data_IF_832666709998
#
_entry.id   IF_832666709998
#
_cell.length_a   1.000
_cell.length_b   1.000
_cell.length_c   1.000
_cell.angle_alpha   90.00
_cell.angle_beta   90.00
_cell.angle_gamma   90.00
#
_symmetry.space_group_name_H-M   'P 1'
#
loop_
_entity.id
_entity.type
_entity.pdbx_description
1 polymer ?
#
# COMPACT_ATOMS: atom_id res chain seq x y z
N UNK A 1 8.66 14.56 -3.15
CA UNK A 1 8.49 13.54 -4.23
C UNK A 1 7.06 13.63 -4.61
N UNK A 2 6.12 14.18 -3.04
CA UNK A 2 5.01 14.88 -4.09
C UNK A 2 4.95 16.04 -5.31
N UNK A 3 6.03 16.81 -5.04
CA UNK A 3 6.45 17.97 -6.38
C UNK A 3 6.48 17.31 -7.78
N UNK A 4 6.97 16.30 -7.61
CA UNK A 4 7.10 15.19 -9.58
C UNK A 4 6.23 15.21 -9.55
N UNK A 5 5.31 14.55 -9.13
CA UNK A 5 3.81 13.86 -9.64
C UNK A 5 2.60 15.38 -10.12
N UNK A 6 3.13 16.44 -9.43
CA UNK A 6 2.15 17.55 -9.61
C UNK A 6 2.54 18.56 -11.06
N UNK A 7 4.19 17.95 -11.24
CA UNK A 7 4.29 19.28 -12.32
C UNK A 7 4.46 18.51 -13.84
N UNK A 8 3.40 17.23 -13.96
CA UNK A 8 3.10 16.95 -15.33
C UNK A 8 1.50 17.22 -15.59
N UNK A 9 1.49 18.61 -16.34
CA UNK A 9 0.73 19.03 -16.94
C UNK A 9 0.25 18.36 -18.25
N UNK A 10 -0.57 16.88 -18.31
CA UNK A 10 -1.03 15.87 -19.12
C UNK A 10 -2.11 15.17 -18.23
N UNK A 11 -3.10 15.65 -18.18
CA UNK A 11 -3.86 14.35 -17.52
C UNK A 11 -3.81 13.52 -16.61
N UNK A 12 -2.37 13.89 -15.87
CA UNK A 12 -2.86 13.15 -14.78
C UNK A 12 -3.26 13.12 -12.79
N UNK A 13 -4.33 14.44 -13.02
CA UNK A 13 -4.79 14.43 -11.67
C UNK A 13 -5.83 13.83 -11.56
N UNK A 14 -6.49 12.92 -12.44
CA UNK A 14 -7.20 11.78 -12.17
C UNK A 14 -6.89 10.16 -11.66
N UNK A 15 -5.40 10.38 -11.66
CA UNK A 15 -4.87 9.19 -10.81
C UNK A 15 -4.12 9.53 -9.46
N UNK A 16 -4.42 10.67 -9.09
CA UNK A 16 -3.27 10.47 -7.95
C UNK A 16 -4.63 10.47 -6.61
N UNK A 17 -5.03 9.57 -6.05
CA UNK A 17 -5.30 9.90 -4.68
C UNK A 17 -4.91 11.06 -3.65
N UNK A 18 -5.48 12.18 -3.82
CA UNK A 18 -5.10 13.33 -2.73
C UNK A 18 -4.58 12.67 -1.43
N UNK A 19 -3.33 12.95 -0.90
CA UNK A 19 -2.85 12.60 0.42
C UNK A 19 -4.05 13.10 1.31
N UNK A 20 -4.33 13.98 1.48
CA UNK A 20 -5.95 14.29 2.17
C UNK A 20 -6.68 12.98 2.17
N UNK A 21 -7.15 12.38 1.39
CA UNK A 21 -7.70 11.50 0.72
C UNK A 21 -7.89 10.06 1.52
N UNK A 22 -6.43 9.40 1.25
CA UNK A 22 -5.75 8.31 2.01
C UNK A 22 -5.74 8.74 3.40
N UNK A 23 -5.67 10.00 4.10
CA UNK A 23 -5.16 10.01 5.21
C UNK A 23 -6.85 9.79 5.95
N UNK A 24 -7.88 10.35 5.32
CA UNK A 24 -9.19 10.45 5.72
C UNK A 24 -9.61 8.86 5.77
N UNK A 25 -9.67 7.94 4.50
CA UNK A 25 -9.64 6.55 4.58
C UNK A 25 -8.96 5.58 5.51
N UNK A 26 -8.22 5.92 6.21
CA UNK A 26 -6.80 5.32 6.92
C UNK A 26 -7.88 5.33 8.22
N UNK A 27 -7.69 6.47 8.47
CA UNK A 27 -8.66 7.03 9.73
C UNK A 27 -9.77 6.95 10.28
N UNK A 28 -10.41 6.53 8.64
CA UNK A 28 -11.44 5.96 9.10
C UNK A 28 -11.50 4.34 9.57
N UNK A 29 -10.78 3.37 8.53
CA UNK A 29 -10.93 2.04 8.80
C UNK A 29 -9.84 1.99 10.14
N UNK A 30 -8.97 2.74 11.01
CA UNK A 30 -8.79 3.04 12.20
C UNK A 30 -7.89 1.66 12.68
N UNK A 31 -6.71 1.41 11.55
CA UNK A 31 -5.96 0.40 11.82
C UNK A 31 -5.40 -0.26 12.83
N UNK A 32 -5.04 -0.99 13.86
CA UNK A 32 -4.49 -1.30 14.91
C UNK A 32 -3.12 -2.30 14.42
N UNK A 33 -2.34 -2.09 15.66
CA UNK A 33 -1.01 -3.08 15.68
C UNK A 33 -0.93 -4.57 15.56
N UNK A 34 -0.13 -5.05 15.35
CA UNK A 34 -0.10 -6.61 15.14
C UNK A 34 -1.75 -6.92 14.29
N UNK A 35 -2.04 -6.09 13.11
CA UNK A 35 -2.80 -6.53 12.40
C UNK A 35 -2.09 -6.61 10.79
N UNK A 36 -2.54 -6.67 9.85
CA UNK A 36 -2.45 -7.35 8.56
C UNK A 36 -3.00 -6.27 7.50
N UNK A 37 -2.03 -5.64 6.26
CA UNK A 37 -3.31 -5.06 5.85
C UNK A 37 -2.23 -5.08 3.84
N UNK A 38 -3.46 -5.10 3.33
CA UNK A 38 -3.12 -5.86 1.97
C UNK A 38 -3.13 -3.98 0.85
N UNK A 39 -2.60 -4.03 0.44
CA UNK A 39 -2.64 -2.93 -0.80
C UNK A 39 -3.02 -3.60 -2.87
N UNK A 40 -3.83 -4.35 -3.31
CA UNK A 40 -3.75 -5.47 -4.43
C UNK A 40 -3.21 -4.28 -5.48
N UNK A 41 -3.11 -2.80 -5.35
CA UNK A 41 -2.90 -2.31 -6.45
C UNK A 41 -2.00 -0.67 -5.57
N UNK A 42 -1.04 -1.54 -5.26
CA UNK A 42 -0.62 -0.40 -4.34
C UNK A 42 0.70 1.16 -4.84
N UNK A 43 0.16 0.89 -6.44
CA UNK A 43 1.00 1.99 -6.83
C UNK A 43 2.17 2.30 -6.47
N UNK A 44 2.60 4.07 -5.80
CA UNK A 44 3.81 4.33 -5.26
C UNK A 44 3.83 3.75 -3.54
N UNK A 45 2.86 3.26 -3.26
CA UNK A 45 2.48 2.60 -1.73
C UNK A 45 2.32 3.96 -1.19
N UNK A 46 0.89 4.40 -1.35
CA UNK A 46 0.53 5.84 -0.72
C UNK A 46 -0.20 4.93 0.55
N UNK A 47 -1.31 4.19 0.95
CA UNK A 47 -1.96 3.67 1.60
C UNK A 47 -0.81 3.48 2.74
N UNK A 48 -0.17 2.19 2.39
CA UNK A 48 0.88 1.30 3.02
C UNK A 48 1.81 2.57 4.46
N UNK A 49 1.99 3.60 3.47
CA UNK A 49 3.29 4.56 4.31
C UNK A 49 1.92 5.50 4.78
N UNK A 50 0.74 5.63 4.63
CA UNK A 50 -0.25 6.52 5.82
C UNK A 50 -0.50 5.60 6.56
N UNK A 51 -1.33 4.41 6.67
CA UNK A 51 -0.92 3.10 7.81
C UNK A 51 -0.28 2.88 8.65
N UNK A 52 1.34 2.65 8.07
CA UNK A 52 2.44 2.74 8.92
C UNK A 52 2.30 4.03 9.60
N UNK A 53 2.32 5.51 9.38
CA UNK A 53 2.07 6.51 9.94
C UNK A 53 1.49 6.66 10.73
N UNK A 54 0.06 6.48 10.81
CA UNK A 54 -1.62 6.40 11.72
C UNK A 54 -0.94 5.37 12.44
N UNK A 55 -0.55 3.92 12.60
CA UNK A 55 -0.35 2.88 13.64
C UNK A 55 0.91 3.70 14.27
N UNK A 56 2.13 4.17 13.75
CA UNK A 56 3.06 4.84 14.79
C UNK A 56 2.65 5.71 15.51
N UNK A 57 1.74 6.91 15.21
CA UNK A 57 1.31 7.91 16.07
C UNK A 57 0.21 7.07 16.84
N UNK A 58 -0.57 6.47 16.51
CA UNK A 58 -1.67 6.18 17.74
C UNK A 58 -1.00 5.41 18.74
N UNK A 59 0.10 4.60 18.26
CA UNK A 59 0.47 3.61 19.49
C UNK A 59 2.13 4.16 19.74
N UNK A 60 2.48 5.16 19.54
CA UNK A 60 4.03 5.33 19.55
C UNK A 60 4.20 4.82 21.46
N UNK A 61 3.75 5.37 22.43
CA UNK A 61 4.35 4.93 23.80
C UNK A 61 3.86 3.94 24.15
N UNK A 62 3.15 2.50 23.11
CA UNK A 62 2.81 1.30 23.60
C UNK A 62 3.57 0.76 22.50
N UNK A 63 4.07 1.02 21.10
CA UNK A 63 5.36 -0.34 20.56
C UNK A 63 6.06 -0.94 21.25
N UNK A 64 6.41 -2.14 21.64
CA UNK A 64 7.05 -3.19 22.13
C UNK A 64 8.37 -3.34 21.04
N UNK A 65 9.21 -3.67 20.78
CA UNK A 65 10.24 -4.18 19.99
C UNK A 65 9.63 -5.12 19.00
N UNK A 66 8.58 -6.13 19.36
CA UNK A 66 8.04 -7.49 19.09
C UNK A 66 6.90 -6.14 17.86
N UNK A 67 6.42 -5.57 18.04
CA UNK A 67 5.29 -5.09 17.98
C UNK A 67 6.12 -3.96 16.17
N UNK A 68 7.26 -3.35 16.97
CA UNK A 68 8.18 -2.43 15.89
C UNK A 68 8.68 -3.43 14.90
N UNK A 69 8.94 -4.89 14.84
CA UNK A 69 9.21 -5.70 14.12
C UNK A 69 8.19 -6.64 13.05
N UNK A 70 6.97 -6.67 13.81
CA UNK A 70 5.68 -6.89 13.20
C UNK A 70 4.93 -5.23 12.12
N UNK A 71 5.60 -4.68 12.46
CA UNK A 71 4.83 -3.39 11.90
C UNK A 71 5.93 -3.44 10.74
N UNK A 72 7.28 -3.68 10.47
CA UNK A 72 8.16 -3.21 9.64
C UNK A 72 8.23 -4.70 8.70
N UNK A 73 8.10 -6.04 8.81
CA UNK A 73 8.14 -6.98 8.44
C UNK A 73 7.18 -7.35 8.01
N UNK A 74 6.04 -7.64 8.96
CA UNK A 74 4.64 -8.76 8.45
C UNK A 74 3.36 -7.69 8.40
N UNK A 75 3.22 -6.50 8.80
CA UNK A 75 2.03 -5.83 8.67
C UNK A 75 1.58 -5.92 7.35
N UNK A 76 2.32 -5.01 6.13
CA UNK A 76 2.34 -4.80 4.67
C UNK A 76 2.35 -6.34 3.58
N UNK A 77 1.29 -6.31 3.00
CA UNK A 77 1.41 -6.63 2.03
C UNK A 77 0.82 -5.96 0.34
N UNK A 78 1.43 -6.24 -0.83
CA UNK A 78 1.10 -5.34 -1.83
C UNK A 78 1.20 -5.86 -3.26
N UNK A 79 0.64 -5.77 -4.09
CA UNK A 79 0.89 -6.24 -5.64
C UNK A 79 0.69 -4.80 -6.64
N UNK A 80 1.98 -4.85 -7.88
CA UNK A 80 1.98 -3.87 -8.58
C UNK A 80 2.47 -4.30 -9.66
N UNK A 81 1.61 -4.86 -10.95
CA UNK A 81 1.93 -5.15 -12.50
C UNK A 81 2.84 -4.06 -12.37
N UNK A 82 3.38 -2.68 -13.01
CA UNK A 82 3.84 -2.14 -14.18
C UNK A 82 5.45 -1.86 -13.00
N UNK A 83 6.40 -2.49 -13.64
CA UNK A 83 8.14 -2.22 -13.28
C UNK A 83 8.59 -1.07 -12.66
N UNK A 84 8.07 -0.26 -13.13
CA UNK A 84 8.70 1.17 -12.75
C UNK A 84 8.22 1.58 -11.60
N UNK A 85 6.89 1.51 -11.31
CA UNK A 85 5.76 1.76 -9.88
C UNK A 85 6.30 1.20 -8.89
N UNK A 86 6.66 -0.56 -9.02
CA UNK A 86 6.87 -1.46 -8.14
C UNK A 86 8.13 -0.91 -7.45
N UNK A 87 9.48 -0.22 -8.60
CA UNK A 87 10.13 0.14 -8.14
C UNK A 87 10.39 1.18 -7.33
N UNK A 88 9.41 1.99 -7.75
CA UNK A 88 9.27 3.67 -6.54
C UNK A 88 9.02 2.91 -5.30
N UNK A 89 7.48 2.11 -5.17
CA UNK A 89 6.96 1.51 -4.20
C UNK A 89 8.07 1.04 -3.18
N UNK A 90 8.83 0.02 -3.77
CA UNK A 90 10.17 -0.55 -3.14
C UNK A 90 11.11 0.13 -2.64
N UNK A 91 11.32 1.68 -3.23
CA UNK A 91 11.87 2.79 -3.02
C UNK A 91 11.93 3.60 -1.55
N UNK A 92 10.30 3.81 -1.67
CA UNK A 92 9.38 4.22 -1.12
C UNK A 92 9.05 3.82 0.46
N UNK A 93 9.08 2.24 0.71
CA UNK A 93 8.66 1.91 1.80
C UNK A 93 9.98 1.69 2.07
N UNK A 94 11.30 1.12 1.59
CA UNK A 94 12.52 1.32 2.02
C UNK A 94 12.81 2.89 3.09
N UNK A 95 12.57 3.52 2.16
CA UNK A 95 13.14 4.83 3.23
C UNK A 95 12.09 5.32 4.48
N UNK A 96 11.32 5.03 3.91
CA UNK A 96 9.87 4.68 5.47
C UNK A 96 10.07 3.74 6.50
N UNK A 97 11.48 2.92 5.97
CA UNK A 97 11.77 1.57 7.07
C UNK A 97 10.58 1.10 7.12
N UNK A 98 9.54 0.51 5.98
CA UNK A 98 8.71 -0.63 5.84
C UNK A 98 9.53 -1.46 4.92
N UNK A 99 10.24 -2.40 5.80
CA UNK A 99 11.73 -3.61 5.32
C UNK A 99 12.91 -2.89 5.16
N UNK A 100 13.86 -4.19 4.43
CA UNK A 100 15.16 -3.57 4.64
C UNK A 100 15.52 -4.32 3.38
N UNK A 101 17.07 -4.81 3.11
CA UNK A 101 17.57 -5.66 2.24
C UNK A 101 17.51 -6.82 2.67
N UNK A 102 17.82 -6.94 3.84
CA UNK A 102 17.66 -8.70 4.25
C UNK A 102 16.14 -9.50 4.43
N UNK A 103 15.23 -8.53 4.58
CA UNK A 103 13.80 -9.51 4.36
C UNK A 103 13.15 -9.73 3.03
N UNK A 104 12.33 -10.38 2.77
CA UNK A 104 11.49 -10.52 2.07
C UNK A 104 10.81 -9.46 1.72
N UNK A 105 10.77 -8.64 0.25
CA UNK A 105 10.02 -7.36 -0.49
C UNK A 105 8.19 -7.63 -0.27
N UNK A 106 7.58 -7.16 1.06
CA UNK A 106 6.47 -6.94 0.95
C UNK A 106 5.34 -6.24 -0.53
N UNK A 107 6.44 -6.00 -1.47
CA UNK A 107 5.38 -5.62 -2.83
C UNK A 107 5.89 -7.01 -3.39
N UNK A 108 4.78 -7.56 -4.58
CA UNK A 108 4.97 -8.82 -5.28
C UNK A 108 4.58 -7.64 -6.63
N UNK A 109 5.69 -8.29 -7.70
CA UNK A 109 5.30 -7.73 -8.85
C UNK A 109 4.46 -8.71 -9.84
N UNK A 110 3.33 -8.82 -9.46
CA UNK A 110 2.11 -9.64 -10.22
C UNK A 110 0.78 -9.29 -10.51
N UNK A 111 -0.01 -10.09 -11.21
CA UNK A 111 -1.52 -9.19 -11.40
C UNK A 111 -1.99 -9.74 -10.45
N UNK A 112 -2.98 -9.08 -9.52
CA UNK A 112 -3.36 -9.39 -8.27
C UNK A 112 -4.54 -10.16 -8.65
N UNK A 113 -5.24 -10.27 -10.06
CA UNK A 113 -6.18 -10.70 -10.54
C UNK A 113 -6.02 -12.42 -10.75
N UNK A 114 -4.63 -13.06 -10.99
CA UNK A 114 -4.80 -14.05 -11.62
C UNK A 114 -4.68 -15.36 -10.60
N UNK A 115 -4.56 -15.18 -9.72
CA UNK A 115 -4.27 -16.42 -8.21
C UNK A 115 -5.36 -15.90 -7.28
N UNK A 116 -6.03 -16.65 -6.31
CA UNK A 116 -6.31 -16.46 -4.95
C UNK A 116 -4.87 -16.71 -4.18
N UNK A 117 -4.03 -16.00 -3.53
CA UNK A 117 -2.67 -16.39 -2.92
C UNK A 117 -3.37 -17.25 -1.83
N UNK A 118 -4.12 -17.62 -1.36
CA UNK A 118 -4.17 -17.91 -0.14
C UNK A 118 -4.12 -17.07 1.12
N UNK A 119 -3.51 -16.10 1.19
CA UNK A 119 -2.98 -14.85 2.43
C UNK A 119 -4.50 -14.58 2.29
N UNK A 120 -4.53 -14.17 3.75
CA UNK A 120 -5.34 -13.60 4.18
C UNK A 120 -5.19 -12.29 5.43
N UNK A 121 -5.79 -10.93 5.06
CA UNK A 121 -5.60 -9.86 5.94
C UNK A 121 -6.57 -9.48 6.67
N UNK A 122 -6.32 -8.46 7.70
CA UNK A 122 -7.19 -8.31 8.35
C UNK A 122 -8.15 -6.89 8.24
N UNK A 123 -7.13 -6.16 6.81
CA UNK A 123 -7.88 -5.05 6.17
C UNK A 123 -6.89 -4.86 4.65
N UNK A 124 -7.60 -4.50 4.16
CA UNK A 124 -7.65 -4.19 2.63
C UNK A 124 -8.00 -2.46 2.48
N UNK A 125 -6.92 -1.94 2.10
CA UNK A 125 -6.83 -0.61 1.42
C UNK A 125 -5.94 -0.51 0.04
N UNK A 126 -7.17 0.20 -0.19
CA UNK A 126 -6.51 0.22 -2.12
C UNK A 126 -7.25 1.37 -2.89
N UNK A 127 -6.73 2.12 -3.76
CA UNK A 127 -7.22 2.71 -4.70
C UNK A 127 -6.86 2.32 -6.25
N UNK A 128 -8.16 1.18 -7.07
CA UNK A 128 -7.83 0.77 -8.30
C UNK A 128 -8.16 2.21 -8.97
N UNK A 129 -6.59 2.19 -9.55
CA UNK A 129 -6.70 3.40 -10.84
C UNK A 129 -7.50 2.89 -12.27
N UNK A 130 -8.90 2.94 -12.53
CA UNK A 130 -9.37 2.27 -13.65
C UNK A 130 -8.91 2.29 -14.70
N UNK A 131 -8.06 1.62 -15.18
CA UNK A 131 -7.68 1.85 -17.28
C UNK A 131 -7.59 0.72 -17.80
N UNK A 132 -8.48 -0.73 -16.92
CA UNK A 132 -8.91 -1.49 -17.66
C UNK A 132 -10.23 -2.41 -17.22
N UNK A 133 -11.20 -1.83 -18.54
CA UNK A 133 -12.57 -2.46 -18.47
C UNK A 133 -12.97 -3.67 -17.74
N UNK A 134 -13.75 -3.45 -17.00
CA UNK A 134 -14.49 -4.49 -16.48
C UNK A 134 -15.25 -5.07 -17.44
N UNK A 135 -14.96 -6.31 -17.93
CA UNK A 135 -15.75 -7.42 -18.69
C UNK A 135 -16.12 -8.40 -17.90
N UNK A 136 -16.86 -7.89 -16.86
CA UNK A 136 -17.14 -8.94 -15.87
C UNK A 136 -18.19 -9.20 -16.69
N UNK A 137 -18.90 -9.97 -17.78
CA UNK A 137 -19.37 -10.82 -17.74
C UNK A 137 -19.45 -12.57 -17.07
N UNK A 138 -19.99 -12.40 -16.10
CA UNK A 138 -20.60 -13.34 -15.41
C UNK A 138 -21.29 -14.84 -16.35
N UNK A 139 -20.58 -15.92 -16.44
CA UNK A 139 -21.37 -16.64 -17.41
C UNK A 139 -22.30 -17.22 -16.65
N UNK A 140 -23.62 -17.17 -17.45
CA UNK A 140 -24.99 -17.62 -17.44
C UNK A 140 -24.78 -19.31 -17.40
#
# INVERSE_FOLDING_TARGET
LAKIAEDTKSGAGQYFTPRALINAMVKCVNPEKRKTIADPCCGSGGFLLAAKSFITQKYEKQLDRNDKEFLKYHTFRGWEIVQSTYRLCLMNLFLHHISDFEGVPPIIRNDSLLSDPGERFDYVLTNTSNKRSLDLRLPH
#
